data_IF_172026074228
#
_entry.id   IF_172026074228
#
_cell.length_a   1.000
_cell.length_b   1.000
_cell.length_c   1.000
_cell.angle_alpha   90.00
_cell.angle_beta   90.00
_cell.angle_gamma   90.00
#
_symmetry.space_group_name_H-M   'P 1'
#
loop_
_entity.id
_entity.type
_entity.pdbx_description
1 polymer ?
#
# COMPACT_ATOMS: atom_id res chain seq x y z
N UNK A 1 5.28 -22.79 42.20
CA UNK A 1 4.15 -23.74 41.49
C UNK A 1 4.91 -23.85 39.62
N UNK A 2 5.45 -24.58 39.33
CA UNK A 2 5.76 -24.48 38.19
C UNK A 2 4.45 -24.71 37.47
N UNK A 3 4.30 -23.41 36.07
CA UNK A 3 3.48 -23.65 35.21
C UNK A 3 4.35 -24.28 34.24
N UNK A 4 3.50 -25.70 34.12
CA UNK A 4 4.03 -26.72 33.26
C UNK A 4 4.04 -26.03 31.52
N UNK A 5 5.28 -26.28 31.31
CA UNK A 5 5.56 -26.34 30.04
C UNK A 5 4.66 -26.97 28.72
N UNK A 6 3.84 -27.82 29.24
CA UNK A 6 2.94 -28.43 28.37
C UNK A 6 1.78 -27.49 28.03
N UNK A 7 1.80 -26.30 28.10
CA UNK A 7 0.53 -25.15 27.34
C UNK A 7 1.66 -24.75 25.64
N UNK A 8 2.34 -24.73 25.46
CA UNK A 8 3.19 -24.34 24.21
C UNK A 8 3.06 -24.84 23.10
N UNK A 9 2.64 -26.30 23.11
CA UNK A 9 2.58 -26.53 22.02
C UNK A 9 0.79 -27.45 20.87
N UNK A 10 0.02 -26.26 21.75
CA UNK A 10 -1.24 -26.94 20.55
C UNK A 10 -1.11 -26.14 19.78
N UNK A 11 -2.00 -27.08 18.42
CA UNK A 11 -2.01 -26.99 17.10
C UNK A 11 -3.11 -25.38 17.30
N UNK A 12 -2.76 -24.64 16.49
CA UNK A 12 -3.84 -23.70 16.40
C UNK A 12 -2.73 -22.34 16.16
N UNK A 13 -3.62 -21.01 15.83
CA UNK A 13 -2.78 -19.90 15.23
C UNK A 13 -2.83 -19.01 16.62
N UNK A 14 -1.20 -18.45 16.86
CA UNK A 14 -1.37 -17.35 17.80
C UNK A 14 -1.19 -16.34 17.39
N UNK A 15 -1.44 -15.26 17.59
CA UNK A 15 -1.43 -13.76 16.88
C UNK A 15 -0.82 -12.73 17.83
N UNK A 16 -0.02 -11.58 17.32
CA UNK A 16 0.79 -11.17 17.99
C UNK A 16 0.67 -9.17 17.36
N UNK A 17 -0.35 -8.40 17.55
CA UNK A 17 -0.69 -7.71 16.74
C UNK A 17 -0.50 -6.18 17.59
N UNK A 18 -0.21 -4.81 16.98
CA UNK A 18 -0.48 -3.92 17.63
C UNK A 18 -0.86 -2.93 16.92
N UNK A 19 -1.42 -3.20 15.48
CA UNK A 19 -2.11 -2.24 14.03
C UNK A 19 -3.09 -3.40 13.56
N UNK A 20 -4.07 -2.37 13.55
CA UNK A 20 -5.57 -3.45 12.85
C UNK A 20 -5.56 -4.38 13.78
N UNK A 21 -5.51 -4.68 15.04
CA UNK A 21 -5.77 -5.85 15.90
C UNK A 21 -6.84 -6.41 15.51
N UNK A 22 -7.93 -5.98 15.87
CA UNK A 22 -9.74 -5.79 15.64
C UNK A 22 -9.60 -7.24 14.33
N UNK A 23 -8.92 -6.81 13.44
CA UNK A 23 -9.44 -7.43 11.66
C UNK A 23 -8.41 -8.72 11.44
N UNK A 24 -6.75 -8.33 12.49
CA UNK A 24 -5.99 -9.35 12.64
C UNK A 24 -6.82 -10.79 13.39
N UNK A 25 -7.40 -9.99 13.50
CA UNK A 25 -8.09 -11.74 15.07
C UNK A 25 -9.27 -12.07 14.24
N UNK A 26 -10.03 -11.37 13.21
CA UNK A 26 -11.23 -11.44 12.90
C UNK A 26 -10.08 -12.96 11.45
N UNK A 27 -9.81 -12.38 11.00
CA UNK A 27 -8.37 -12.98 9.92
C UNK A 27 -8.03 -14.49 10.59
N UNK A 28 -7.98 -14.39 11.66
CA UNK A 28 -7.26 -15.56 12.69
C UNK A 28 -7.89 -16.33 13.24
N UNK A 29 -9.33 -16.06 13.43
CA UNK A 29 -10.61 -16.58 14.02
C UNK A 29 -10.72 -17.82 12.71
N UNK A 30 -11.19 -17.08 11.18
CA UNK A 30 -11.55 -18.18 10.15
C UNK A 30 -10.83 -19.28 9.74
N UNK A 31 -9.59 -19.17 9.89
CA UNK A 31 -8.38 -20.22 10.09
C UNK A 31 -7.88 -20.86 10.96
N UNK A 32 -8.58 -20.83 12.20
CA UNK A 32 -8.32 -21.41 13.46
C UNK A 32 -8.54 -22.94 13.48
N UNK A 33 -9.63 -23.10 13.10
CA UNK A 33 -9.99 -24.52 12.96
C UNK A 33 -9.45 -25.52 12.07
N UNK A 34 -9.08 -24.93 10.75
CA UNK A 34 -8.15 -25.27 9.83
C UNK A 34 -6.79 -26.23 10.41
N UNK A 35 -6.11 -24.88 11.21
CA UNK A 35 -4.76 -24.51 11.56
C UNK A 35 -4.74 -26.26 12.67
N UNK A 36 -5.68 -25.97 13.52
CA UNK A 36 -6.09 -27.16 14.31
C UNK A 36 -6.06 -28.73 13.89
N UNK A 37 -7.07 -28.98 13.08
CA UNK A 37 -7.55 -30.02 12.34
C UNK A 37 -5.87 -30.68 11.65
N UNK A 38 -5.41 -29.62 10.86
CA UNK A 38 -3.73 -30.07 10.18
C UNK A 38 -2.80 -29.84 10.96
N UNK A 39 -3.06 -30.04 12.37
CA UNK A 39 -2.11 -30.35 13.77
C UNK A 39 -0.46 -28.88 13.28
N UNK A 40 -1.16 -27.73 12.95
CA UNK A 40 0.05 -27.00 13.06
C UNK A 40 0.01 -25.59 13.69
N UNK A 41 1.00 -25.28 14.92
CA UNK A 41 1.26 -24.45 15.32
C UNK A 41 1.66 -23.59 14.50
N UNK A 42 1.26 -22.52 14.37
CA UNK A 42 1.74 -20.72 14.13
C UNK A 42 1.53 -20.09 14.93
N UNK A 43 2.82 -19.35 15.24
CA UNK A 43 2.92 -17.61 15.60
C UNK A 43 3.02 -16.74 14.80
N UNK A 44 2.09 -15.74 14.73
CA UNK A 44 2.15 -15.35 13.64
C UNK A 44 2.40 -13.36 14.44
N UNK A 45 2.95 -12.85 13.96
CA UNK A 45 2.88 -11.10 14.32
C UNK A 45 3.01 -10.57 13.55
N UNK A 46 1.88 -9.27 13.00
CA UNK A 46 2.11 -7.85 12.94
C UNK A 46 2.33 -6.79 13.77
N UNK A 47 3.46 -6.26 14.02
CA UNK A 47 3.41 -5.70 15.43
C UNK A 47 5.33 -4.76 14.97
N UNK A 48 4.92 -3.53 14.40
CA UNK A 48 5.63 -2.06 14.30
C UNK A 48 6.33 -1.78 15.05
N UNK A 49 7.54 -2.23 15.09
CA UNK A 49 8.26 -1.75 16.26
C UNK A 49 9.05 0.04 16.38
N UNK A 50 8.44 0.81 15.36
CA UNK A 50 7.90 1.94 15.73
C UNK A 50 7.26 2.52 16.88
N UNK A 51 6.36 1.26 17.36
CA UNK A 51 5.25 1.80 18.28
C UNK A 51 6.14 0.76 20.20
N UNK A 52 7.14 0.14 19.58
CA UNK A 52 7.66 -0.34 20.88
C UNK A 52 7.82 -1.79 20.34
N UNK A 53 9.08 -2.57 20.90
CA UNK A 53 9.10 -4.04 20.47
C UNK A 53 8.00 -4.72 21.35
N UNK A 54 8.06 -5.72 20.23
CA UNK A 54 6.96 -7.17 21.16
C UNK A 54 7.81 -7.80 22.08
N UNK A 55 6.90 -8.05 23.25
CA UNK A 55 7.52 -8.41 24.55
C UNK A 55 7.77 -9.77 24.61
N UNK A 56 6.43 -10.65 23.72
CA UNK A 56 6.12 -12.24 23.01
C UNK A 56 6.70 -12.75 22.17
N UNK A 57 8.15 -11.77 21.73
CA UNK A 57 8.82 -12.09 20.36
C UNK A 57 9.72 -13.24 20.59
N UNK A 58 9.54 -14.05 18.65
CA UNK A 58 10.26 -14.96 19.30
C UNK A 58 10.80 -15.58 18.11
N UNK A 59 12.13 -16.21 17.88
CA UNK A 59 12.79 -16.06 16.42
C UNK A 59 11.94 -16.58 15.66
N UNK A 60 11.36 -17.76 15.64
CA UNK A 60 10.83 -19.27 15.15
C UNK A 60 9.43 -17.70 14.19
N UNK A 61 8.96 -16.72 15.33
CA UNK A 61 7.94 -16.44 14.73
C UNK A 61 7.64 -15.67 13.42
N UNK A 62 6.73 -16.11 12.74
CA UNK A 62 5.94 -15.57 11.71
C UNK A 62 5.94 -13.88 11.47
N UNK A 63 7.16 -13.15 11.60
CA UNK A 63 7.29 -11.52 11.63
C UNK A 63 7.52 -10.55 10.08
N UNK A 64 7.47 -9.10 10.77
CA UNK A 64 7.49 -8.30 10.07
C UNK A 64 9.30 -8.20 9.74
N UNK A 65 9.41 -8.20 7.92
CA UNK A 65 10.93 -7.53 7.50
C UNK A 65 11.27 -6.16 8.90
N UNK A 66 12.56 -6.21 8.87
CA UNK A 66 13.21 -4.84 9.39
C UNK A 66 12.72 -3.57 9.02
N UNK A 67 12.95 -2.88 10.11
CA UNK A 67 12.56 -1.50 10.21
C UNK A 67 12.79 -0.70 8.77
N UNK A 68 14.27 -0.91 8.62
CA UNK A 68 15.45 0.03 7.69
C UNK A 68 14.49 -0.50 6.61
N UNK A 69 14.32 -1.51 6.31
CA UNK A 69 14.39 -2.46 4.66
C UNK A 69 11.88 -1.38 4.53
N UNK A 70 11.75 -1.55 5.11
CA UNK A 70 10.45 -0.95 5.11
C UNK A 70 10.54 0.31 4.81
N UNK A 71 11.82 1.12 5.79
CA UNK A 71 11.55 2.70 5.96
C UNK A 71 12.12 3.09 4.26
N UNK A 72 12.67 1.99 3.66
CA UNK A 72 13.33 2.14 2.20
C UNK A 72 12.19 2.32 1.20
N UNK A 73 11.13 1.31 1.19
CA UNK A 73 10.33 1.44 0.16
C UNK A 73 8.99 2.88 0.94
N UNK A 74 9.16 3.15 1.73
CA UNK A 74 7.83 4.06 1.86
C UNK A 74 8.75 5.60 2.44
N UNK A 75 10.07 5.50 1.31
CA UNK A 75 10.51 6.98 1.27
C UNK A 75 10.91 7.52 -0.19
N UNK A 76 9.66 8.43 -0.44
CA UNK A 76 9.46 8.60 -2.03
C UNK A 76 10.49 8.95 -2.63
N UNK A 77 11.20 9.91 -1.88
CA UNK A 77 12.55 10.58 -2.17
C UNK A 77 13.63 8.77 -2.82
N UNK A 78 13.79 8.47 -2.20
CA UNK A 78 14.55 6.57 -2.18
C UNK A 78 13.92 6.03 -3.70
N UNK A 79 12.40 5.50 -3.45
CA UNK A 79 11.42 4.84 -4.21
C UNK A 79 11.75 5.71 -5.95
N UNK A 80 11.66 7.17 -6.18
CA UNK A 80 11.94 7.84 -6.83
C UNK A 80 13.44 7.69 -7.43
N UNK A 81 14.50 7.66 -6.96
CA UNK A 81 16.09 7.54 -7.06
C UNK A 81 16.14 6.14 -7.91
N UNK A 82 15.50 4.78 -6.81
CA UNK A 82 15.64 3.47 -7.86
C UNK A 82 14.93 3.10 -8.62
N UNK A 83 14.07 4.07 -9.16
CA UNK A 83 13.41 3.96 -10.65
C UNK A 83 14.24 4.54 -11.58
N UNK A 84 14.79 5.93 -11.37
CA UNK A 84 16.12 6.15 -11.96
C UNK A 84 17.28 5.09 -12.55
N UNK A 85 17.34 4.66 -11.23
CA UNK A 85 18.68 3.69 -11.03
C UNK A 85 18.35 2.75 -12.28
N UNK A 86 17.40 2.39 -11.86
CA UNK A 86 16.77 0.80 -12.66
C UNK A 86 16.58 1.34 -14.04
N UNK A 87 16.48 2.49 -14.42
CA UNK A 87 15.58 3.00 -15.55
C UNK A 87 14.07 2.52 -16.07
N UNK A 88 13.59 2.42 -14.95
CA UNK A 88 12.18 2.13 -14.61
C UNK A 88 10.96 3.83 -14.97
N UNK A 89 10.88 4.30 -15.98
CA UNK A 89 9.97 5.61 -15.86
C UNK A 89 9.01 5.42 -16.28
N UNK A 90 7.95 4.54 -16.31
CA UNK A 90 6.39 4.20 -16.75
C UNK A 90 5.91 4.36 -15.49
N UNK A 91 6.43 3.58 -14.63
CA UNK A 91 5.79 2.84 -13.34
C UNK A 91 5.10 4.03 -12.29
N UNK A 92 5.69 5.07 -11.74
CA UNK A 92 5.45 6.35 -11.57
C UNK A 92 5.92 7.53 -12.46
N UNK A 93 4.64 8.44 -11.86
CA UNK A 93 5.10 9.96 -12.23
C UNK A 93 5.94 10.63 -12.17
N UNK A 94 7.02 11.29 -12.94
CA UNK A 94 7.88 11.95 -12.99
C UNK A 94 8.34 12.98 -11.81
N UNK A 95 9.44 12.39 -11.01
CA UNK A 95 9.92 13.36 -9.68
C UNK A 95 11.36 13.95 -9.69
N UNK A 96 11.28 14.77 -9.61
CA UNK A 96 11.94 16.13 -9.31
C UNK A 96 12.96 16.12 -8.20
N UNK A 97 13.92 16.40 -7.59
CA UNK A 97 14.83 16.97 -6.29
C UNK A 97 15.26 18.14 -5.82
N UNK A 98 14.75 19.14 -6.84
CA UNK A 98 14.92 20.20 -6.84
C UNK A 98 13.94 21.08 -7.61
N UNK A 99 13.34 22.55 -7.25
CA UNK A 99 12.43 23.38 -8.07
C UNK A 99 13.45 23.50 -9.48
N UNK A 100 14.76 23.61 -9.86
CA UNK A 100 15.42 24.14 -10.81
C UNK A 100 15.12 22.75 -11.84
N UNK A 101 14.90 21.05 -11.00
CA UNK A 101 15.40 20.25 -12.46
C UNK A 101 13.62 20.04 -12.85
N UNK A 102 12.61 20.52 -11.60
CA UNK A 102 11.48 20.61 -12.09
C UNK A 102 11.04 21.82 -12.95
N UNK A 103 11.31 22.48 -13.06
CA UNK A 103 11.70 23.72 -13.98
C UNK A 103 11.66 23.86 -15.60
N UNK A 104 12.96 22.71 -15.64
CA UNK A 104 13.15 22.10 -16.83
C UNK A 104 12.21 20.99 -17.66
N UNK A 105 11.57 20.32 -16.94
CA UNK A 105 10.56 19.23 -17.38
C UNK A 105 9.00 20.19 -16.66
N UNK A 106 9.19 21.49 -16.77
CA UNK A 106 7.74 22.08 -16.78
C UNK A 106 6.71 21.91 -17.43
N UNK A 107 6.70 21.39 -18.83
CA UNK A 107 6.00 20.91 -19.92
C UNK A 107 5.20 19.66 -19.59
N UNK A 108 5.78 18.96 -18.97
CA UNK A 108 5.25 17.46 -18.87
C UNK A 108 3.92 17.64 -17.81
N UNK A 109 3.79 18.57 -17.29
CA UNK A 109 2.45 18.61 -16.25
C UNK A 109 1.95 20.08 -16.45
N UNK A 110 0.52 20.16 -16.17
CA UNK A 110 0.08 21.14 -15.60
C UNK A 110 0.40 21.69 -14.04
N UNK A 111 0.06 20.58 -13.15
CA UNK A 111 0.69 20.48 -11.82
C UNK A 111 1.54 19.55 -11.04
N UNK A 112 2.29 20.23 -10.44
CA UNK A 112 3.20 19.65 -9.56
C UNK A 112 2.92 19.22 -7.93
N UNK A 113 2.91 18.27 -7.31
CA UNK A 113 3.10 17.81 -6.41
C UNK A 113 4.10 17.81 -4.87
N UNK A 114 4.68 18.90 -4.19
CA UNK A 114 5.34 18.82 -2.77
C UNK A 114 4.71 17.89 -2.49
N UNK A 115 5.36 16.99 -2.33
CA UNK A 115 5.23 15.73 -1.31
C UNK A 115 6.76 15.46 0.01
N UNK A 116 6.20 15.58 1.13
CA UNK A 116 7.09 15.15 2.23
C UNK A 116 7.61 13.63 2.39
N UNK A 117 8.40 13.13 1.93
CA UNK A 117 9.19 12.26 2.08
C UNK A 117 8.67 10.86 2.72
N UNK A 118 8.01 11.24 3.91
CA UNK A 118 7.88 10.51 5.46
C UNK A 118 6.33 10.77 5.77
N UNK A 119 5.96 11.87 5.17
CA UNK A 119 4.33 11.26 5.25
C UNK A 119 3.29 11.02 4.22
N UNK A 120 1.93 10.15 4.84
CA UNK A 120 1.46 9.94 4.11
C UNK A 120 -0.44 10.36 4.04
N UNK A 121 -1.46 9.37 3.35
CA UNK A 121 -2.28 9.92 3.05
C UNK A 121 -2.45 11.71 3.32
N UNK A 122 -1.71 12.03 2.22
CA UNK A 122 -1.87 13.63 1.72
C UNK A 122 -1.63 14.44 2.81
N UNK A 123 -1.14 14.36 3.71
CA UNK A 123 -0.55 15.30 4.52
C UNK A 123 1.01 16.14 4.04
N UNK A 124 0.52 17.10 4.56
CA UNK A 124 1.64 18.01 4.14
C UNK A 124 2.02 18.30 2.55
N UNK A 125 1.21 18.08 1.47
CA UNK A 125 1.04 17.98 0.22
C UNK A 125 0.80 19.41 -0.19
N UNK A 126 1.32 19.78 -0.98
CA UNK A 126 0.94 21.24 -1.81
C UNK A 126 0.93 21.08 -3.36
N UNK A 127 -0.53 21.24 -3.74
CA UNK A 127 -0.16 21.60 -5.31
C UNK A 127 0.18 22.77 -5.95
N UNK A 128 1.41 22.76 -6.98
CA UNK A 128 2.13 23.39 -7.49
C UNK A 128 1.86 24.09 -8.77
N UNK A 129 0.96 25.03 -9.49
CA UNK A 129 0.66 24.77 -10.90
C UNK A 129 2.00 25.21 -11.23
N UNK A 130 2.50 24.33 -12.75
CA UNK A 130 3.55 24.50 -13.53
C UNK A 130 4.15 26.04 -13.88
N UNK A 131 3.21 26.83 -14.17
CA UNK A 131 3.82 28.36 -14.22
C UNK A 131 4.06 29.05 -12.84
N UNK A 132 4.02 28.27 -11.76
CA UNK A 132 4.67 28.66 -10.18
C UNK A 132 5.94 28.25 -9.65
N UNK A 133 6.35 27.11 -10.50
CA UNK A 133 7.29 26.55 -10.17
C UNK A 133 8.50 27.52 -9.92
N UNK A 134 8.78 28.40 -10.68
CA UNK A 134 10.25 29.64 -10.72
C UNK A 134 9.71 30.37 -9.22
N UNK A 135 8.78 30.27 -8.59
CA UNK A 135 8.86 30.93 -7.29
C UNK A 135 8.54 30.49 -6.33
N UNK A 136 8.38 29.04 -6.26
CA UNK A 136 8.56 27.68 -5.14
C UNK A 136 9.78 27.18 -4.63
N UNK A 137 9.53 27.68 -3.20
CA UNK A 137 10.64 27.00 -2.51
C UNK A 137 10.52 25.71 -2.46
N UNK A 138 10.66 24.87 -2.69
CA UNK A 138 11.02 23.15 -2.05
C UNK A 138 11.11 23.38 -0.83
N UNK A 139 10.25 22.62 0.06
CA UNK A 139 10.61 22.52 1.58
C UNK A 139 12.05 21.07 1.68
N UNK A 140 12.42 21.12 2.53
CA UNK A 140 13.76 20.37 2.75
C UNK A 140 12.95 18.85 3.46
N UNK A 141 13.49 17.55 2.55
CA UNK A 141 12.96 16.95 3.11
C UNK A 141 11.64 16.34 2.11
N UNK A 142 11.37 17.42 1.10
CA UNK A 142 10.36 16.85 0.02
C UNK A 142 10.59 16.50 -1.09
N UNK A 143 10.24 15.94 -2.14
CA UNK A 143 10.27 15.76 -3.73
C UNK A 143 9.11 16.36 -4.44
N UNK A 144 9.44 17.13 -5.57
CA UNK A 144 8.25 17.29 -6.74
C UNK A 144 8.05 16.06 -7.45
N UNK A 145 6.62 15.82 -7.15
CA UNK A 145 5.89 15.22 -8.50
C UNK A 145 5.21 15.17 -9.39
N UNK A 146 5.56 15.22 -10.60
CA UNK A 146 4.17 15.55 -11.40
C UNK A 146 3.25 15.03 -11.56
N UNK A 147 2.15 16.11 -11.51
CA UNK A 147 0.72 15.66 -11.39
C UNK A 147 0.45 14.60 -13.39
N UNK A 148 -0.59 13.62 -12.76
CA UNK A 148 -0.75 12.42 -14.09
C UNK A 148 -2.16 13.22 -14.52
N UNK A 149 -1.54 13.11 -16.09
CA UNK A 149 -2.24 14.15 -16.97
C UNK A 149 -3.68 12.80 -17.61
N UNK A 150 -4.90 13.20 -18.13
CA UNK A 150 -5.94 12.34 -18.80
C UNK A 150 -6.08 11.36 -17.94
N UNK A 151 -6.38 11.83 -16.51
CA UNK A 151 -7.04 10.83 -15.54
C UNK A 151 -8.51 10.05 -16.14
N UNK A 152 -8.50 8.37 -15.23
CA UNK A 152 -9.95 8.36 -15.97
C UNK A 152 -10.66 8.64 -14.26
N UNK A 153 -11.79 9.42 -14.63
CA UNK A 153 -12.85 9.88 -13.63
C UNK A 153 -14.23 8.67 -13.48
N UNK A 154 -14.65 8.74 -12.50
CA UNK A 154 -15.59 8.22 -11.97
C UNK A 154 -16.87 9.17 -11.87
N UNK A 155 -17.89 9.44 -11.99
CA UNK A 155 -18.87 10.11 -11.88
C UNK A 155 -18.58 11.51 -12.00
N UNK A 156 -17.44 12.05 -13.19
CA UNK A 156 -16.96 13.58 -13.13
C UNK A 156 -15.78 13.56 -11.75
N UNK A 157 -15.57 12.98 -10.52
CA UNK A 157 -14.63 12.73 -9.51
C UNK A 157 -13.32 11.78 -9.81
N UNK A 158 -12.06 12.60 -9.00
CA UNK A 158 -10.79 11.87 -9.37
C UNK A 158 -11.19 10.64 -8.23
N UNK A 159 -10.38 9.69 -8.41
CA UNK A 159 -10.54 8.98 -7.55
C UNK A 159 -8.93 8.06 -7.72
N UNK A 160 -8.32 7.61 -5.81
CA UNK A 160 -7.16 7.03 -6.16
C UNK A 160 -7.55 5.22 -5.38
N UNK A 161 -6.73 4.53 -6.62
CA UNK A 161 -7.26 2.87 -6.75
C UNK A 161 -5.87 2.98 -5.06
N UNK A 162 -5.98 1.98 -4.64
CA UNK A 162 -5.08 0.92 -3.80
C UNK A 162 -5.14 -0.71 -4.11
N UNK A 163 -4.08 -1.06 -3.93
CA UNK A 163 -4.04 -2.64 -4.54
C UNK A 163 -3.16 -3.30 -2.99
N UNK A 164 -3.21 -4.76 -2.79
CA UNK A 164 -2.04 -5.27 -1.50
C UNK A 164 -1.73 -6.30 -2.02
N UNK A 165 -0.22 -6.14 -1.35
CA UNK A 165 1.06 -6.89 -2.35
C UNK A 165 1.59 -7.47 -0.92
N UNK A 166 1.66 -8.90 -0.73
CA UNK A 166 2.35 -9.91 0.05
C UNK A 166 3.97 -10.21 -0.60
N UNK A 167 4.36 -9.87 0.11
CA UNK A 167 6.38 -10.20 0.41
C UNK A 167 6.33 -11.37 1.02
N UNK A 168 6.67 -12.61 0.75
CA UNK A 168 7.14 -13.24 1.88
C UNK A 168 8.04 -14.63 0.81
N UNK A 169 9.29 -14.90 1.91
CA UNK A 169 10.26 -16.05 1.10
C UNK A 169 10.27 -15.74 -0.17
N UNK A 170 10.92 -14.51 -0.21
CA UNK A 170 11.94 -14.17 -1.59
C UNK A 170 11.05 -13.99 -2.81
N UNK A 171 9.57 -13.93 -2.60
CA UNK A 171 8.21 -13.73 -3.44
C UNK A 171 7.55 -12.56 -3.10
N UNK A 172 7.03 -12.12 -4.82
CA UNK A 172 5.77 -11.10 -4.33
C UNK A 172 4.54 -12.14 -4.52
N UNK A 173 3.42 -11.83 -3.87
CA UNK A 173 2.13 -11.78 -4.02
C UNK A 173 1.41 -10.69 -4.23
N UNK A 174 0.01 -10.66 -5.49
CA UNK A 174 -1.05 -9.84 -5.22
C UNK A 174 -1.87 -9.94 -4.87
N UNK A 175 -2.97 -9.41 -4.12
CA UNK A 175 -4.14 -9.79 -3.46
C UNK A 175 -5.27 -9.66 -5.34
N UNK A 176 -6.88 -10.43 -4.97
CA UNK A 176 -7.23 -10.50 -6.53
C UNK A 176 -8.20 -9.32 -6.33
N UNK A 177 -8.35 -8.38 -5.30
CA UNK A 177 -9.12 -7.22 -5.08
C UNK A 177 -8.60 -5.57 -4.39
N UNK A 178 -9.10 -4.48 -4.58
CA UNK A 178 -8.26 -3.27 -4.42
C UNK A 178 -9.33 -2.62 -3.41
N UNK A 179 -9.71 -1.64 -3.32
CA UNK A 179 -9.85 -0.42 -3.14
C UNK A 179 -9.69 0.99 -4.40
N UNK A 180 -10.84 1.55 -4.77
CA UNK A 180 -10.69 3.29 -4.79
C UNK A 180 -11.85 4.28 -4.05
N UNK A 181 -10.41 5.13 -3.71
CA UNK A 181 -11.45 6.45 -2.54
C UNK A 181 -11.35 7.21 -3.65
N UNK A 182 -12.83 7.63 -3.63
CA UNK A 182 -13.40 8.39 -4.68
C UNK A 182 -13.85 9.55 -4.13
N UNK A 183 -12.78 10.89 -4.66
CA UNK A 183 -12.86 12.17 -4.26
C UNK A 183 -14.20 13.04 -3.82
N UNK A 184 -14.39 13.86 -3.24
CA UNK A 184 -15.63 14.97 -2.62
C UNK A 184 -15.95 15.69 -4.00
N UNK A 185 -14.66 16.92 -4.51
CA UNK A 185 -15.21 17.21 -5.37
C UNK A 185 -15.21 16.98 -6.97
N UNK A 186 -16.08 17.44 -7.71
CA UNK A 186 -15.92 17.41 -9.03
C UNK A 186 -14.32 17.92 -9.36
N UNK A 187 -13.85 16.78 -10.48
CA UNK A 187 -12.36 16.50 -10.87
C UNK A 187 -11.87 17.97 -11.94
N UNK A 188 -11.64 18.99 -11.59
CA UNK A 188 -11.10 20.02 -12.41
C UNK A 188 -9.59 19.98 -12.40
N UNK A 189 -8.83 19.83 -13.51
CA UNK A 189 -7.53 19.89 -14.14
C UNK A 189 -6.65 20.84 -13.90
N UNK A 190 -7.44 21.76 -14.29
CA UNK A 190 -6.43 23.58 -13.93
C UNK A 190 -7.29 24.03 -12.66
N UNK A 191 -7.51 23.44 -11.54
CA UNK A 191 -7.39 23.50 -10.43
C UNK A 191 -6.65 23.36 -9.65
N UNK A 192 -5.59 24.31 -8.47
CA UNK A 192 -4.69 23.58 -7.83
C UNK A 192 -5.25 23.52 -6.36
N UNK A 193 -6.90 23.27 -6.15
CA UNK A 193 -7.57 22.61 -5.24
C UNK A 193 -7.13 21.39 -4.38
N UNK A 194 -6.21 21.34 -3.17
CA UNK A 194 -5.45 20.36 -2.66
C UNK A 194 -7.30 19.38 -2.49
N UNK A 195 -8.45 19.80 -2.38
CA UNK A 195 -9.45 18.78 -1.61
C UNK A 195 -9.73 18.35 -3.38
N UNK A 196 -9.54 19.01 -4.29
CA UNK A 196 -9.68 18.60 -6.01
C UNK A 196 -8.63 17.22 -6.07
N UNK A 197 -7.65 17.44 -5.85
CA UNK A 197 -6.00 16.25 -5.47
C UNK A 197 -6.00 15.31 -4.96
N UNK A 198 -6.45 15.79 -4.20
CA UNK A 198 -5.72 14.90 -2.68
C UNK A 198 -5.77 14.60 -1.60
N UNK A 199 -7.11 15.44 -1.01
CA UNK A 199 -7.89 15.15 0.27
C UNK A 199 -9.04 13.66 0.41
N UNK A 200 -8.49 13.13 1.14
CA UNK A 200 -9.10 11.99 1.51
C UNK A 200 -9.25 11.73 2.73
N UNK A 201 -9.69 13.06 3.74
CA UNK A 201 -9.50 13.34 5.02
C UNK A 201 -11.24 13.15 5.08
N UNK A 202 -11.66 12.02 6.10
CA UNK A 202 -12.90 12.18 6.50
C UNK A 202 -14.17 11.17 5.68
N UNK A 203 -13.25 9.82 4.98
CA UNK A 203 -13.73 9.11 4.30
C UNK A 203 -14.75 8.23 5.10
N UNK A 204 -14.26 8.50 6.43
CA UNK A 204 -14.90 7.18 7.86
C UNK A 204 -16.34 7.85 8.34
N UNK A 205 -16.74 8.56 7.47
CA UNK A 205 -17.85 10.07 8.09
C UNK A 205 -18.99 9.31 7.26
N UNK A 206 -20.07 9.00 7.82
CA UNK A 206 -21.63 8.53 7.66
C UNK A 206 -22.04 9.41 6.25
N UNK A 207 -21.56 10.81 6.30
CA UNK A 207 -21.83 11.79 5.70
C UNK A 207 -20.96 12.62 4.65
N UNK A 208 -20.15 12.06 4.37
CA UNK A 208 -19.09 12.76 3.36
C UNK A 208 -19.12 11.95 2.25
N UNK A 209 -18.72 13.12 1.54
CA UNK A 209 -18.61 13.06 -0.39
C UNK A 209 -17.75 12.39 -0.64
N UNK A 210 -16.77 11.89 0.02
CA UNK A 210 -16.06 11.34 -0.34
C UNK A 210 -16.00 9.65 0.24
N UNK A 211 -15.87 8.65 -1.14
CA UNK A 211 -16.43 7.01 -0.98
C UNK A 211 -15.65 6.47 -1.25
N UNK A 212 -15.70 5.28 -0.41
CA UNK A 212 -14.59 3.92 -0.55
C UNK A 212 -15.45 2.71 -1.24
N UNK A 213 -14.93 2.10 -2.39
CA UNK A 213 -15.45 1.17 -3.12
C UNK A 213 -14.80 0.22 -3.40
N UNK A 214 -14.92 -1.19 -2.94
CA UNK A 214 -14.25 -2.17 -3.61
C UNK A 214 -13.94 -2.16 -5.28
N UNK A 215 -12.63 -2.33 -5.42
CA UNK A 215 -12.53 -2.26 -6.75
C UNK A 215 -13.47 -3.03 -7.32
N UNK A 216 -13.41 -5.00 -6.80
CA UNK A 216 -14.19 -5.90 -7.35
C UNK A 216 -15.70 -5.51 -8.05
N UNK A 217 -16.22 -4.09 -7.14
CA UNK A 217 -17.71 -3.79 -7.34
C UNK A 217 -18.02 -3.14 -8.36
N UNK A 218 -16.75 -2.75 -9.14
CA UNK A 218 -16.73 -1.72 -10.33
C UNK A 218 -17.04 -2.96 -11.46
N UNK A 219 -17.81 -2.25 -13.07
CA UNK A 219 -17.89 -2.48 -14.05
C UNK A 219 -16.84 -3.56 -14.72
N UNK A 220 -15.99 -2.10 -14.79
CA UNK A 220 -14.66 -2.35 -15.80
C UNK A 220 -13.45 -3.17 -15.08
N UNK A 221 -13.65 -3.45 -13.89
CA UNK A 221 -12.75 -3.72 -12.48
C UNK A 221 -11.01 -5.03 -13.48
N UNK A 222 -12.48 -6.01 -13.91
CA UNK A 222 -11.54 -7.36 -14.64
C UNK A 222 -10.34 -6.04 -16.26
N UNK A 223 -10.70 -5.31 -16.51
CA UNK A 223 -9.52 -4.98 -17.61
C UNK A 223 -9.21 -4.39 -16.81
N UNK A 224 -9.25 -3.28 -15.73
CA UNK A 224 -8.12 -2.75 -15.06
C UNK A 224 -7.11 -3.83 -14.15
N UNK A 225 -7.75 -4.79 -13.41
CA UNK A 225 -6.67 -5.90 -12.85
C UNK A 225 -6.00 -6.35 -13.83
N UNK A 226 -5.79 -6.66 -15.20
CA UNK A 226 -4.84 -7.18 -16.06
C UNK A 226 -3.82 -6.08 -16.06
N UNK A 227 -4.35 -4.98 -16.12
CA UNK A 227 -3.09 -3.92 -16.56
C UNK A 227 -2.26 -3.27 -15.31
N UNK A 228 -3.66 -3.86 -13.66
CA UNK A 228 -2.41 -3.23 -12.44
C UNK A 228 -1.63 -4.07 -12.39
N UNK A 229 -1.49 -5.49 -12.46
CA UNK A 229 -1.02 -6.67 -12.16
C UNK A 229 0.23 -6.62 -13.34
N UNK A 230 0.24 -6.13 -14.47
CA UNK A 230 0.96 -6.29 -15.46
C UNK A 230 2.11 -5.05 -14.80
N UNK A 231 1.78 -3.97 -14.28
CA UNK A 231 2.53 -2.99 -13.66
C UNK A 231 3.03 -3.26 -12.19
N UNK A 232 2.16 -3.95 -11.51
CA UNK A 232 3.03 -4.87 -10.37
C UNK A 232 4.37 -5.59 -10.51
N UNK A 233 4.10 -6.45 -11.70
CA UNK A 233 5.44 -7.08 -12.10
C UNK A 233 6.68 -5.82 -12.51
N UNK A 234 6.37 -4.69 -12.61
CA UNK A 234 7.24 -3.80 -12.79
C UNK A 234 8.09 -3.67 -11.41
N UNK A 235 7.46 -3.93 -9.86
CA UNK A 235 8.14 -3.46 -8.83
C UNK A 235 9.52 -4.19 -8.75
N UNK A 236 9.49 -5.52 -9.58
CA UNK A 236 10.65 -6.45 -8.57
C UNK A 236 12.11 -5.87 -8.87
N UNK A 237 12.23 -4.87 -9.19
CA UNK A 237 13.79 -4.28 -9.04
C UNK A 237 13.41 -2.86 -8.46
N UNK A 238 12.24 -2.29 -7.86
CA UNK A 238 12.69 -1.48 -7.07
C UNK A 238 12.01 -2.23 -5.43
N UNK A 239 11.67 -3.25 -5.21
CA UNK A 239 11.05 -3.90 -4.10
C UNK A 239 12.53 -5.38 -3.79
N UNK A 240 13.26 -5.31 -4.18
CA UNK A 240 14.37 -5.89 -4.05
C UNK A 240 15.18 -6.35 -2.99
N UNK A 241 15.49 -4.92 -2.20
CA UNK A 241 15.57 -5.16 -0.99
C UNK A 241 14.77 -5.93 0.23
N UNK A 242 13.30 -5.66 -0.08
CA UNK A 242 12.35 -6.64 0.64
C UNK A 242 11.91 -7.86 0.13
N UNK A 243 12.22 -8.32 -1.07
CA UNK A 243 12.33 -9.50 -1.22
C UNK A 243 13.67 -10.40 -0.74
N UNK A 244 15.12 -9.70 -0.46
CA UNK A 244 15.90 -10.35 -0.17
C UNK A 244 15.97 -10.32 1.87
N UNK A 245 15.49 -9.28 2.34
CA UNK A 245 14.84 -9.32 3.48
C UNK A 245 13.80 -10.14 4.11
N UNK A 246 13.24 -10.95 3.27
CA UNK A 246 11.72 -11.82 3.35
C UNK A 246 12.57 -13.46 3.44
N UNK A 247 11.79 -13.86 4.24
CA UNK A 247 12.13 -15.58 4.38
C UNK A 247 10.80 -16.36 4.58
N UNK A 248 11.20 -17.67 4.98
CA UNK A 248 10.13 -18.36 5.34
C UNK A 248 9.37 -17.69 7.08
N UNK A 249 10.12 -16.91 7.64
CA UNK A 249 9.44 -16.59 9.26
C UNK A 249 9.42 -15.08 9.06
N UNK A 250 10.05 -14.12 7.80
CA UNK A 250 9.80 -12.68 7.38
C UNK A 250 8.74 -12.47 6.19
N UNK A 251 8.30 -11.76 6.51
CA UNK A 251 7.16 -11.03 5.59
C UNK A 251 6.67 -9.63 5.88
N UNK A 252 6.12 -9.12 4.83
CA UNK A 252 5.60 -7.64 4.24
C UNK A 252 4.40 -7.40 3.97
N UNK A 253 3.28 -6.90 4.35
CA UNK A 253 2.14 -6.06 3.70
C UNK A 253 2.31 -5.15 3.21
N UNK A 254 2.23 -4.58 1.86
CA UNK A 254 2.05 -3.82 1.00
C UNK A 254 0.94 -2.69 0.86
N UNK A 255 0.77 -1.82 1.01
CA UNK A 255 -0.20 -1.23 0.17
C UNK A 255 0.24 -0.35 -0.94
N UNK A 256 -0.52 -0.44 -2.37
CA UNK A 256 0.43 0.07 -3.45
C UNK A 256 -0.77 1.28 -3.54
N UNK A 257 -0.63 2.53 -3.72
CA UNK A 257 -1.44 3.58 -4.30
C UNK A 257 -1.46 3.72 -6.01
N UNK A 258 -2.36 4.06 -6.59
CA UNK A 258 -2.05 4.04 -8.49
C UNK A 258 -3.63 5.15 -8.71
N UNK A 259 -3.10 5.21 -9.49
CA UNK A 259 -3.96 6.57 -10.86
C UNK A 259 -4.30 6.07 -11.95
N UNK A 260 -5.48 6.25 -12.37
CA UNK A 260 -5.81 4.74 -13.79
C UNK A 260 -6.02 6.34 -14.88
N UNK A 261 -5.49 6.45 -16.08
CA UNK A 261 -6.03 7.28 -17.12
C UNK A 261 -6.61 6.63 -18.24
N UNK A 262 -7.64 7.69 -19.17
CA UNK A 262 -8.49 7.43 -19.91
C UNK A 262 -7.68 6.04 -21.20
N UNK A 263 -6.65 6.30 -21.32
CA UNK A 263 -6.12 4.93 -22.00
C UNK A 263 -6.18 3.67 -21.49
N UNK A 264 -6.32 3.72 -20.28
CA UNK A 264 -6.47 2.45 -19.18
C UNK A 264 -4.89 2.43 -18.82
N UNK A 265 -3.97 3.41 -18.78
CA UNK A 265 -2.55 2.98 -18.37
C UNK A 265 -2.68 3.31 -16.88
N UNK A 266 -1.93 2.61 -16.17
CA UNK A 266 -1.97 2.79 -14.64
C UNK A 266 -0.50 3.35 -14.50
N UNK A 267 -0.23 4.08 -13.15
CA UNK A 267 0.94 4.88 -12.86
C UNK A 267 0.52 4.69 -11.10
N UNK A 268 1.13 4.14 -10.19
CA UNK A 268 1.66 4.10 -9.46
C UNK A 268 2.27 5.68 -8.58
N UNK A 269 1.72 6.10 -7.81
CA UNK A 269 2.23 7.25 -6.66
C UNK A 269 2.56 7.45 -5.34
N UNK A 270 2.78 6.12 -4.90
CA UNK A 270 2.86 5.71 -3.70
C UNK A 270 3.13 4.48 -3.05
N UNK A 271 3.94 4.10 -1.88
CA UNK A 271 4.32 2.22 -1.28
C UNK A 271 4.12 2.80 -0.34
N UNK A 272 3.25 2.22 0.19
CA UNK A 272 2.79 2.19 1.81
C UNK A 272 3.47 1.05 2.49
N UNK A 273 4.60 0.87 3.06
CA UNK A 273 5.09 -0.30 4.21
C UNK A 273 4.30 -0.97 4.97
N UNK A 274 3.89 -0.15 5.99
CA UNK A 274 3.02 -0.12 7.16
C UNK A 274 1.34 0.21 7.02
N UNK A 275 0.83 0.31 6.08
CA UNK A 275 -0.46 0.51 5.43
C UNK A 275 -1.31 1.16 6.39
N UNK A 276 -2.12 1.96 6.48
CA UNK A 276 -3.68 1.91 7.13
C UNK A 276 -4.34 0.98 6.59
N UNK A 277 -4.89 0.02 7.65
CA UNK A 277 -6.16 -1.17 7.12
C UNK A 277 -7.11 -0.83 7.93
N UNK A 278 -7.24 -0.23 8.96
CA UNK A 278 -8.57 0.51 9.29
C UNK A 278 -9.60 0.82 8.78
N UNK A 279 -10.76 0.64 7.60
CA UNK A 279 -11.00 1.33 6.88
C UNK A 279 -12.74 1.38 6.97
N UNK A 280 -13.20 1.55 5.97
CA UNK A 280 -15.08 1.26 5.94
C UNK A 280 -15.16 0.02 6.52
N UNK A 281 -16.80 -0.58 7.18
CA UNK A 281 -17.15 -1.98 7.27
C UNK A 281 -17.15 -2.81 6.31
N UNK A 282 -17.60 -2.23 5.10
CA UNK A 282 -17.52 -3.13 3.67
C UNK A 282 -16.22 -3.48 3.57
N UNK A 283 -15.05 -2.43 3.16
CA UNK A 283 -13.46 -2.89 3.04
C UNK A 283 -13.06 -3.82 3.67
N UNK A 284 -13.19 -3.61 5.10
CA UNK A 284 -12.38 -3.82 6.45
C UNK A 284 -13.14 -6.01 5.79
N UNK A 285 -14.40 -6.37 5.70
CA UNK A 285 -14.83 -7.33 5.94
C UNK A 285 -14.56 -8.33 4.76
N UNK A 286 -14.63 -7.26 3.42
CA UNK A 286 -14.76 -7.95 1.78
C UNK A 286 -13.20 -7.95 1.54
N UNK A 287 -12.60 -6.92 1.70
CA UNK A 287 -11.31 -6.51 1.30
C UNK A 287 -9.75 -7.22 2.71
N UNK A 288 -9.42 -6.45 3.66
CA UNK A 288 -8.86 -6.28 4.47
C UNK A 288 -8.37 -7.50 5.12
N UNK A 289 -9.72 -8.04 5.95
CA UNK A 289 -9.65 -9.53 6.45
C UNK A 289 -9.32 -10.99 6.15
N UNK A 290 -10.02 -10.76 4.44
CA UNK A 290 -9.57 -11.63 3.80
C UNK A 290 -8.01 -11.34 2.91
N UNK A 291 -7.49 -10.52 3.03
CA UNK A 291 -6.18 -10.40 2.99
C UNK A 291 -4.97 -10.47 4.04
N UNK A 292 -5.65 -10.33 4.84
CA UNK A 292 -4.58 -11.05 5.79
C UNK A 292 -4.87 -12.65 6.34
N UNK A 293 -6.62 -12.80 5.89
CA UNK A 293 -6.24 -14.67 6.04
C UNK A 293 -5.41 -14.82 5.18
N UNK A 294 -5.52 -14.74 4.08
CA UNK A 294 -4.87 -15.46 2.65
C UNK A 294 -3.13 -15.19 2.91
N UNK A 295 -2.93 -13.74 3.15
CA UNK A 295 -1.61 -13.69 3.87
C UNK A 295 -1.28 -14.75 4.82
N UNK A 296 -1.73 -14.86 5.75
CA UNK A 296 -1.40 -16.12 6.92
C UNK A 296 -1.94 -17.93 6.67
N UNK A 297 -2.59 -17.80 6.01
CA UNK A 297 -2.65 -19.16 5.33
C UNK A 297 -1.57 -19.87 4.55
N UNK A 298 -1.26 -18.71 3.38
CA UNK A 298 0.30 -19.31 2.71
C UNK A 298 1.07 -19.31 3.08
N UNK A 299 1.13 -18.06 4.47
CA UNK A 299 2.60 -18.79 5.34
C UNK A 299 2.55 -19.51 6.24
N UNK A 300 1.35 -19.93 6.25
CA UNK A 300 0.99 -21.57 7.33
C UNK A 300 1.05 -22.75 6.18
N UNK A 301 1.09 -22.35 5.17
CA UNK A 301 1.01 -23.58 4.51
C UNK A 301 -0.39 -24.44 4.20
N UNK A 302 -1.29 -23.57 4.23
CA UNK A 302 -2.26 -23.78 4.25
C UNK A 302 -3.19 -23.12 2.28
N UNK A 303 -4.11 -23.42 1.80
CA UNK A 303 -3.94 -22.92 0.44
C UNK A 303 -4.73 -21.89 0.09
N UNK A 304 -4.30 -20.61 -0.33
CA UNK A 304 -4.62 -19.63 -0.53
C UNK A 304 -4.91 -19.17 -1.58
N UNK A 305 -6.06 -19.03 -2.13
CA UNK A 305 -6.74 -18.61 -3.61
C UNK A 305 -6.94 -17.53 -4.08
N UNK A 306 -6.78 -16.28 -3.15
CA UNK A 306 -7.17 -15.16 -3.44
C UNK A 306 -5.87 -14.17 -3.47
N UNK A 307 -4.55 -15.23 -3.39
CA UNK A 307 -2.92 -14.58 -3.76
C UNK A 307 -2.24 -15.24 -5.09
N UNK A 308 -2.23 -14.40 -5.72
CA UNK A 308 -1.66 -15.06 -6.76
C UNK A 308 -0.01 -14.23 -6.80
N UNK A 309 1.06 -15.62 -7.35
CA UNK A 309 2.39 -14.91 -7.72
C UNK A 309 2.67 -14.08 -8.57
N UNK A 310 3.19 -12.43 -8.28
CA UNK A 310 4.08 -11.99 -9.37
C UNK A 310 5.14 -12.57 -10.29
N UNK A 311 5.83 -12.59 -9.04
CA UNK A 311 7.44 -13.06 -9.42
C UNK A 311 7.89 -13.51 -7.92
#
# INVERSE_FOLDING_TARGET
>A
MAVTEEAQNKPGLQIFVNRASRLFNAAAENIQAELVLSNRNVRFSYWATFYGDNPDARLEDIQLIEDKSISEIENKARVARKLKEKNVTDLFPMTCFSTEEAIEHKDVCSLWFSKPIHLSGGRGIECIPSGQLADYSLPAHSILQAGVSDLFLMEGKKFTGRIYLLIWNKRCYVFDDGFVLLHGPQFDANSDSYDVHVNHAGYEKADSDIEMRLMSSLSDFHLWKKRIDEQAEKLAPIIENQLEASSQNRYLLLGVDLLLQNSGRVQFIEINGIPNFVHTQIVNRQLNIPFFEHSIRLMAGLPATRLRLLF
#
